data_IF_075236073316
#
_entry.id   IF_075236073316
#
_cell.length_a   1.000
_cell.length_b   1.000
_cell.length_c   1.000
_cell.angle_alpha   90.00
_cell.angle_beta   90.00
_cell.angle_gamma   90.00
#
_symmetry.space_group_name_H-M   'P 1'
#
loop_
_entity.id
_entity.type
_entity.pdbx_description
1 polymer ?
#
# COMPACT_ATOMS: atom_id res chain seq x y z
N UNK A 1 -7.50 10.91 11.20
CA UNK A 1 -6.67 10.05 12.37
C UNK A 1 -7.60 8.85 12.27
N UNK A 2 -6.62 7.64 11.08
CA UNK A 2 -7.38 6.04 11.70
C UNK A 2 -6.41 5.99 12.88
N UNK A 3 -6.61 5.54 13.93
CA UNK A 3 -5.71 5.37 14.67
C UNK A 3 -5.78 4.03 15.56
N UNK A 4 -4.96 3.21 15.38
CA UNK A 4 -4.64 2.20 16.15
C UNK A 4 -5.20 0.66 15.71
N UNK A 5 -5.28 0.27 14.63
CA UNK A 5 -5.93 -0.90 13.66
C UNK A 5 -5.23 -1.03 12.40
N UNK A 6 -4.74 0.03 11.53
CA UNK A 6 -4.21 0.57 10.44
C UNK A 6 -3.38 -0.86 10.15
N UNK A 7 -2.45 -0.84 11.19
CA UNK A 7 -1.37 -1.92 10.81
C UNK A 7 -1.63 -2.74 10.86
N UNK A 8 -2.45 -3.55 11.92
CA UNK A 8 -3.02 -4.98 12.20
C UNK A 8 -3.91 -4.93 10.58
N UNK A 9 -4.88 -4.23 9.76
CA UNK A 9 -5.50 -4.78 8.83
C UNK A 9 -4.36 -4.99 8.32
N UNK A 10 -3.36 -4.04 7.67
CA UNK A 10 -2.69 -3.92 6.53
C UNK A 10 -1.79 -5.78 6.59
N UNK A 11 -1.30 -6.07 7.80
CA UNK A 11 -1.03 -7.16 8.35
C UNK A 11 -1.88 -8.64 8.07
N UNK A 12 -3.02 -8.55 8.18
CA UNK A 12 -3.69 -9.45 7.85
C UNK A 12 -4.14 -9.57 6.69
N UNK A 13 -4.19 -8.31 5.69
CA UNK A 13 -4.36 -8.25 4.18
C UNK A 13 -3.65 -8.83 3.38
N UNK A 14 -2.28 -8.30 3.84
CA UNK A 14 -0.81 -8.47 3.32
C UNK A 14 0.18 -9.13 4.07
N UNK A 15 0.06 -10.50 4.42
CA UNK A 15 1.04 -11.30 5.18
C UNK A 15 2.21 -11.51 4.55
N UNK A 16 3.10 -11.33 5.50
CA UNK A 16 4.95 -11.36 4.91
C UNK A 16 4.92 -10.16 3.78
N UNK A 17 4.38 -8.70 4.20
CA UNK A 17 4.90 -7.62 3.07
C UNK A 17 6.08 -6.81 3.25
N UNK A 18 6.75 -7.27 4.22
CA UNK A 18 8.32 -7.22 4.41
C UNK A 18 9.19 -8.10 4.19
N UNK A 19 8.49 -9.34 3.50
CA UNK A 19 9.10 -10.33 2.66
C UNK A 19 10.16 -9.84 0.92
N UNK A 20 10.49 -10.78 0.64
CA UNK A 20 10.50 -10.82 -1.04
C UNK A 20 9.58 -10.72 -1.76
N UNK A 21 9.79 -9.57 -2.82
CA UNK A 21 8.88 -9.54 -3.85
C UNK A 21 7.62 -10.17 -3.98
N UNK A 22 6.47 -10.23 -3.66
CA UNK A 22 5.69 -11.06 -3.91
C UNK A 22 4.86 -11.33 -5.71
N UNK A 23 4.73 -12.84 -5.95
CA UNK A 23 3.56 -12.43 -7.49
C UNK A 23 3.18 -11.91 -7.57
N UNK A 24 3.03 -11.56 -9.08
CA UNK A 24 2.68 -10.26 -9.41
C UNK A 24 0.80 -10.41 -8.95
N UNK A 25 -0.11 -11.03 -9.00
CA UNK A 25 -1.24 -11.73 -8.39
C UNK A 25 -1.43 -10.92 -7.29
N UNK A 26 -0.25 -11.18 -6.06
CA UNK A 26 -0.52 -11.02 -4.41
C UNK A 26 -1.48 -9.62 -4.54
N UNK A 27 -0.98 -8.50 -5.10
CA UNK A 27 -1.31 -7.22 -5.21
C UNK A 27 -2.91 -6.92 -5.76
N UNK A 28 -3.22 -7.73 -6.46
CA UNK A 28 -4.21 -7.47 -7.85
C UNK A 28 -5.42 -8.37 -7.18
N UNK A 29 -5.43 -9.22 -6.60
CA UNK A 29 -5.98 -10.28 -5.68
C UNK A 29 -6.61 -9.56 -4.06
N UNK A 30 -5.95 -8.93 -3.76
CA UNK A 30 -6.41 -8.01 -2.53
C UNK A 30 -6.22 -6.36 -2.64
N UNK A 31 -7.51 -6.30 -1.74
CA UNK A 31 -7.83 -4.92 -1.62
C UNK A 31 -8.47 -3.82 -0.19
N UNK A 32 -7.83 -2.90 -0.01
CA UNK A 32 -8.24 -2.33 1.67
C UNK A 32 -8.90 -0.86 0.74
N UNK A 33 -9.96 -0.79 0.85
CA UNK A 33 -11.41 0.31 0.78
C UNK A 33 -11.16 1.32 1.26
N UNK A 34 -11.12 2.72 1.31
CA UNK A 34 -11.69 3.78 2.45
C UNK A 34 -12.71 4.62 1.48
N UNK A 35 -13.39 5.10 2.79
CA UNK A 35 -14.37 6.20 2.61
C UNK A 35 -13.63 7.85 1.84
N UNK A 36 -12.33 7.83 2.07
CA UNK A 36 -11.89 9.33 1.93
C UNK A 36 -10.65 9.01 1.41
N UNK A 37 -10.28 9.56 0.54
CA UNK A 37 -8.76 9.89 -0.28
C UNK A 37 -7.47 10.33 0.62
N UNK A 38 -7.69 11.06 1.78
CA UNK A 38 -6.94 11.08 2.50
C UNK A 38 -6.44 10.05 3.38
N UNK A 39 -7.31 9.11 3.56
CA UNK A 39 -7.33 7.40 4.14
C UNK A 39 -6.87 6.64 3.29
N UNK A 40 -6.95 6.60 1.53
CA UNK A 40 -6.25 5.50 0.86
C UNK A 40 -5.28 6.24 0.56
N UNK A 41 -4.35 7.17 0.67
CA UNK A 41 -3.16 8.13 0.33
C UNK A 41 -1.91 7.68 2.04
N UNK A 42 -3.12 7.69 2.82
CA UNK A 42 -2.69 7.13 4.22
C UNK A 42 -1.83 5.78 3.96
N UNK A 43 -3.30 5.03 4.01
CA UNK A 43 -2.70 3.32 3.76
C UNK A 43 -2.16 3.25 2.70
N UNK A 44 -2.11 3.57 1.34
CA UNK A 44 -0.97 3.28 0.68
C UNK A 44 0.88 3.73 0.63
N UNK A 45 0.67 4.79 1.34
CA UNK A 45 2.10 5.38 1.98
C UNK A 45 2.53 3.92 3.00
N UNK A 46 1.41 3.85 4.23
CA UNK A 46 2.10 2.68 5.01
C UNK A 46 2.72 1.27 4.42
N UNK A 47 1.55 0.70 3.19
CA UNK A 47 1.89 -0.22 2.91
C UNK A 47 3.56 -0.25 1.87
N UNK A 48 3.42 0.87 1.10
CA UNK A 48 4.49 1.12 0.41
C UNK A 48 6.26 1.43 1.20
N UNK A 49 5.49 1.86 2.30
CA UNK A 49 6.82 2.09 3.20
C UNK A 49 7.18 0.76 3.89
N UNK A 50 6.10 -0.40 3.62
CA UNK A 50 6.64 -1.60 4.29
C UNK A 50 7.01 -2.90 3.38
N UNK A 51 7.11 -2.07 2.21
CA UNK A 51 7.43 -2.84 1.16
C UNK A 51 9.06 -2.96 0.91
N UNK A 52 9.65 -4.35 0.56
CA UNK A 52 10.92 -4.31 0.35
C UNK A 52 11.63 -3.39 -1.00
N UNK A 53 12.50 -3.41 -1.51
CA UNK A 53 13.02 -2.46 -2.29
C UNK A 53 13.56 -0.78 -2.39
N UNK A 54 13.34 -0.34 -3.71
CA UNK A 54 13.44 0.97 -3.67
C UNK A 54 12.04 1.78 -4.02
N UNK A 55 12.03 2.99 -3.36
CA UNK A 55 10.78 3.83 -3.74
C UNK A 55 11.41 5.08 -4.80
N UNK A 56 10.19 4.57 -5.96
CA UNK A 56 10.13 5.40 -7.06
C UNK A 56 9.06 6.60 -7.63
N UNK A 57 9.23 7.63 -8.05
CA UNK A 57 8.49 8.47 -7.91
C UNK A 57 8.24 8.64 -9.94
N UNK A 58 6.99 8.33 -10.09
CA UNK A 58 7.17 8.07 -11.48
C UNK A 58 6.19 9.99 -12.14
N UNK A 59 6.67 10.55 -13.15
CA UNK A 59 5.78 11.52 -13.51
C UNK A 59 4.59 11.38 -14.50
N UNK A 60 3.58 12.01 -14.46
CA UNK A 60 2.67 11.88 -15.43
C UNK A 60 3.04 12.07 -16.39
N UNK A 61 2.92 11.42 -17.81
CA UNK A 61 2.56 11.76 -19.43
C UNK A 61 1.65 12.67 -19.62
N UNK A 62 1.40 13.05 -19.11
CA UNK A 62 -0.15 14.50 -19.36
C UNK A 62 0.37 15.72 -18.44
N UNK A 63 1.73 15.94 -18.51
CA UNK A 63 2.41 17.20 -18.33
C UNK A 63 3.01 17.78 -19.63
N UNK A 64 1.83 18.61 -20.00
CA UNK A 64 2.55 19.23 -21.62
C UNK A 64 2.96 20.61 -20.78
#
# INVERSE_FOLDING_TARGET
>A
MITRDSDALIDSIFPGIHGPTPPPNYFLERSILAARNGNVDGLNDNILNRMSGERRTFISADKI
#
